data_IF_603159519275
#
_entry.id   IF_603159519275
#
_cell.length_a   1.000
_cell.length_b   1.000
_cell.length_c   1.000
_cell.angle_alpha   90.00
_cell.angle_beta   90.00
_cell.angle_gamma   90.00
#
_symmetry.space_group_name_H-M   'P 1'
#
loop_
_entity.id
_entity.type
_entity.pdbx_description
1 polymer ?
#
# COMPACT_ATOMS: atom_id res chain seq x y z
N UNK A 1 14.10 37.63 73.77
CA UNK A 1 14.79 36.85 72.81
C UNK A 1 13.24 35.86 71.99
N UNK A 2 13.04 36.40 70.92
CA UNK A 2 12.01 35.58 69.98
C UNK A 2 12.56 34.31 69.15
N UNK A 3 12.00 32.88 69.55
CA UNK A 3 12.34 32.04 68.76
C UNK A 3 11.95 31.77 67.46
N UNK A 4 12.22 32.01 66.60
CA UNK A 4 12.21 31.28 65.01
C UNK A 4 11.65 29.92 65.12
N UNK A 5 10.04 29.35 64.87
CA UNK A 5 10.49 27.81 64.24
C UNK A 5 9.96 27.44 63.20
N UNK A 6 11.40 26.94 62.14
CA UNK A 6 11.07 26.38 61.23
C UNK A 6 10.04 25.43 60.62
N UNK A 7 9.18 25.65 59.90
CA UNK A 7 8.53 24.17 59.43
C UNK A 7 9.28 23.92 58.08
N UNK A 8 9.42 22.62 58.12
CA UNK A 8 9.52 21.41 56.86
C UNK A 8 9.27 21.32 56.63
N UNK A 9 8.77 22.16 54.76
CA UNK A 9 7.45 21.55 53.77
C UNK A 9 8.63 20.54 53.02
N UNK A 10 7.37 19.75 53.35
CA UNK A 10 7.51 18.53 52.67
C UNK A 10 6.76 18.67 51.43
N UNK A 11 7.68 18.09 50.23
CA UNK A 11 7.40 18.19 48.96
C UNK A 11 7.27 16.73 48.36
N UNK A 12 5.71 16.52 48.45
CA UNK A 12 5.00 15.36 48.08
C UNK A 12 5.15 15.02 46.59
N UNK A 13 6.37 14.07 46.21
CA UNK A 13 6.85 13.98 44.67
C UNK A 13 5.46 12.70 44.59
N UNK A 14 4.50 12.93 43.82
CA UNK A 14 3.76 12.34 43.10
C UNK A 14 4.95 11.76 41.74
N UNK A 15 4.66 10.02 42.30
CA UNK A 15 5.19 9.60 41.04
C UNK A 15 3.95 9.17 40.20
N UNK A 16 3.99 9.98 39.21
CA UNK A 16 2.53 9.65 38.27
C UNK A 16 2.92 7.70 37.32
N UNK A 17 2.60 6.85 37.39
CA UNK A 17 2.65 5.88 37.14
C UNK A 17 2.30 5.74 36.15
N UNK A 18 2.75 6.09 34.52
CA UNK A 18 2.27 6.08 33.45
C UNK A 18 2.19 4.27 33.29
N UNK A 19 0.60 4.14 33.62
CA UNK A 19 0.15 2.99 33.12
C UNK A 19 0.28 2.85 30.82
N UNK A 20 1.77 2.09 31.00
CA UNK A 20 1.96 1.49 29.75
C UNK A 20 1.03 0.40 29.51
N UNK A 21 -0.26 0.80 28.73
CA UNK A 21 -1.08 -0.66 28.49
C UNK A 21 0.06 -1.42 27.59
N UNK A 22 0.64 -2.21 27.89
CA UNK A 22 1.31 -2.90 26.77
C UNK A 22 0.17 -4.08 26.32
N UNK A 23 -0.31 -3.89 25.50
CA UNK A 23 -1.03 -4.29 24.12
C UNK A 23 -0.70 -5.89 24.41
N UNK A 24 -0.85 -6.88 25.01
CA UNK A 24 -0.42 -7.92 24.58
C UNK A 24 -1.04 -8.25 22.97
N UNK A 25 -0.29 -7.77 22.37
CA UNK A 25 -0.63 -8.14 20.78
C UNK A 25 -0.76 -9.47 20.55
N UNK A 26 -1.63 -10.38 20.38
CA UNK A 26 -1.82 -11.53 19.59
C UNK A 26 -0.63 -11.90 18.14
N UNK A 27 0.16 -12.36 18.36
CA UNK A 27 1.37 -13.12 17.18
C UNK A 27 0.70 -12.55 16.07
N UNK A 28 1.14 -11.78 15.16
CA UNK A 28 0.45 -11.80 14.08
C UNK A 28 -0.67 -10.49 13.89
N UNK A 29 -1.05 -9.80 14.96
CA UNK A 29 -1.85 -8.98 14.74
C UNK A 29 -1.70 -7.87 14.11
N UNK A 30 -1.88 -7.36 13.68
CA UNK A 30 -1.38 -5.82 13.05
C UNK A 30 -1.91 -4.49 13.67
N UNK A 31 -1.43 -3.66 14.38
CA UNK A 31 -1.53 -2.48 14.62
C UNK A 31 -2.21 -1.17 13.55
N UNK A 32 -2.96 -0.42 14.58
CA UNK A 32 -3.17 0.73 13.42
C UNK A 32 -2.16 1.15 12.70
N UNK A 33 -0.81 1.67 13.23
CA UNK A 33 0.39 2.28 12.54
C UNK A 33 0.67 1.12 11.93
N UNK A 34 0.65 0.17 11.90
CA UNK A 34 0.90 -0.88 10.69
C UNK A 34 -0.18 -0.86 9.57
N UNK A 35 -1.43 -0.73 9.76
CA UNK A 35 -2.27 -0.39 8.62
C UNK A 35 -1.61 0.99 7.62
N UNK A 36 -1.89 1.93 8.62
CA UNK A 36 -1.15 3.26 7.79
C UNK A 36 0.17 3.28 6.96
N UNK A 37 1.20 2.83 7.45
CA UNK A 37 2.47 2.43 6.51
C UNK A 37 2.09 1.35 5.44
N UNK A 38 1.47 0.43 5.52
CA UNK A 38 0.87 -0.09 4.59
C UNK A 38 0.28 0.35 3.34
N UNK A 39 -0.82 1.42 3.31
CA UNK A 39 -1.38 2.01 3.16
C UNK A 39 -0.69 3.04 2.34
N UNK A 40 0.49 3.60 3.15
CA UNK A 40 1.55 4.43 2.42
C UNK A 40 2.68 3.62 1.68
N UNK A 41 2.98 2.26 1.62
CA UNK A 41 3.84 1.50 0.98
C UNK A 41 2.49 1.64 -1.11
N UNK A 42 1.60 1.39 -0.72
CA UNK A 42 0.24 1.01 -1.81
C UNK A 42 0.73 2.40 -2.58
N UNK A 43 0.96 3.53 -1.85
CA UNK A 43 0.27 5.20 -2.53
C UNK A 43 2.03 5.35 -3.23
N UNK A 44 2.95 4.92 -2.40
CA UNK A 44 4.40 5.22 -3.28
C UNK A 44 4.90 4.53 -3.84
N UNK A 45 4.02 3.30 -4.06
CA UNK A 45 4.64 2.33 -5.13
C UNK A 45 3.82 2.94 -6.32
N UNK A 46 2.81 3.43 -6.67
CA UNK A 46 1.71 4.11 -7.64
C UNK A 46 2.84 5.21 -7.89
N UNK A 47 3.24 6.18 -7.13
CA UNK A 47 3.89 7.11 -7.49
C UNK A 47 5.54 6.91 -8.17
N UNK A 48 6.11 6.17 -7.50
CA UNK A 48 7.32 5.59 -8.13
C UNK A 48 7.08 5.03 -9.31
N UNK A 49 6.36 4.16 -9.36
CA UNK A 49 5.84 3.33 -10.95
C UNK A 49 5.63 4.19 -12.28
N UNK A 50 4.72 5.34 -11.41
CA UNK A 50 4.20 6.41 -12.59
C UNK A 50 5.07 7.23 -13.28
N UNK A 51 6.02 7.87 -12.19
CA UNK A 51 6.98 8.75 -12.40
C UNK A 51 8.30 8.10 -12.88
N UNK A 52 8.85 7.03 -13.28
CA UNK A 52 9.68 6.12 -13.40
C UNK A 52 10.46 6.30 -12.64
N UNK A 53 10.44 6.28 -10.69
CA UNK A 53 11.32 6.57 -10.29
C UNK A 53 11.87 5.13 -9.78
N UNK A 54 12.89 4.25 -10.69
CA UNK A 54 13.19 2.89 -10.48
C UNK A 54 13.91 2.81 -8.96
N UNK A 55 14.42 3.32 -8.56
CA UNK A 55 15.38 3.61 -6.84
C UNK A 55 14.33 3.25 -5.84
N UNK A 56 13.29 4.19 -6.15
CA UNK A 56 12.21 4.78 -5.22
C UNK A 56 11.43 3.06 -5.40
N UNK A 57 10.87 2.74 -6.28
CA UNK A 57 10.02 1.84 -6.84
C UNK A 57 11.08 0.31 -6.04
N UNK A 58 12.27 -0.08 -6.66
CA UNK A 58 12.87 -0.95 -6.01
C UNK A 58 13.24 -1.44 -4.45
N UNK A 59 12.91 0.20 -3.63
CA UNK A 59 13.32 0.10 -2.49
C UNK A 59 11.55 -0.23 -1.94
N UNK A 60 10.96 -0.53 -2.50
CA UNK A 60 9.10 -0.67 -2.04
C UNK A 60 9.81 -2.05 -1.95
N UNK A 61 10.38 -2.64 -2.03
CA UNK A 61 10.63 -4.53 -1.68
C UNK A 61 11.24 -4.45 -1.04
N UNK A 62 11.41 -6.12 -0.37
CA UNK A 62 12.43 -6.61 0.10
C UNK A 62 13.80 -7.00 -0.74
N UNK A 63 15.05 -7.55 -0.23
CA UNK A 63 15.63 -7.94 -1.50
C UNK A 63 15.63 -8.70 -2.21
N UNK A 64 15.02 -9.62 -1.82
CA UNK A 64 14.87 -11.00 -2.21
C UNK A 64 13.30 -10.94 -3.50
N UNK A 65 12.58 -9.56 -3.07
CA UNK A 65 11.12 -9.48 -3.40
C UNK A 65 10.92 -9.64 -4.99
N UNK A 66 9.74 -9.69 -5.41
CA UNK A 66 9.82 -10.00 -6.45
C UNK A 66 8.43 -9.22 -6.86
N UNK A 67 7.84 -8.68 -8.23
CA UNK A 67 6.48 -8.19 -8.78
C UNK A 67 6.69 -9.11 -10.10
N UNK A 68 5.60 -10.49 -10.37
CA UNK A 68 5.53 -11.29 -11.20
C UNK A 68 6.76 -12.36 -11.17
N UNK A 69 7.15 -12.49 -11.96
CA UNK A 69 8.35 -13.06 -12.62
C UNK A 69 9.95 -12.12 -12.19
N UNK A 70 9.86 -11.37 -12.23
CA UNK A 70 10.45 -9.82 -12.01
C UNK A 70 11.19 -10.26 -10.46
N UNK A 71 12.89 -10.91 -10.14
CA UNK A 71 12.83 -11.66 -8.75
C UNK A 71 13.91 -10.81 -8.43
N UNK A 72 14.03 -10.57 -7.33
CA UNK A 72 15.61 -9.21 -6.59
C UNK A 72 15.50 -8.01 -7.28
N UNK A 73 16.16 -7.38 -6.80
CA UNK A 73 16.32 -5.95 -6.93
C UNK A 73 16.97 -5.83 -8.25
N UNK A 74 17.95 -6.41 -9.10
CA UNK A 74 18.20 -6.58 -10.47
C UNK A 74 16.94 -6.53 -11.14
N UNK A 75 16.07 -7.70 -10.87
CA UNK A 75 15.10 -8.42 -11.56
C UNK A 75 13.98 -7.05 -12.05
N UNK A 76 13.64 -6.35 -11.01
CA UNK A 76 13.00 -5.43 -10.26
C UNK A 76 13.37 -4.05 -11.30
N UNK A 77 14.24 -3.61 -11.21
CA UNK A 77 15.64 -2.97 -11.86
C UNK A 77 15.36 -2.80 -13.60
N UNK A 78 15.27 -4.05 -14.19
CA UNK A 78 15.05 -4.00 -15.31
C UNK A 78 13.58 -4.22 -15.68
N UNK A 79 12.84 -4.78 -15.07
CA UNK A 79 11.44 -4.30 -15.27
C UNK A 79 11.06 -2.87 -15.14
N UNK A 80 11.54 -2.30 -14.53
CA UNK A 80 11.30 -0.62 -14.34
C UNK A 80 11.99 0.31 -16.04
N UNK A 81 13.23 -0.53 -16.06
CA UNK A 81 13.89 0.41 -17.76
C UNK A 81 12.90 -0.22 -18.65
N UNK A 82 12.26 -1.56 -18.76
CA UNK A 82 12.14 -1.93 -19.72
C UNK A 82 10.43 -1.34 -19.73
N UNK A 83 9.96 -0.59 -18.93
CA UNK A 83 8.77 0.01 -19.04
C UNK A 83 8.69 0.96 -20.13
N UNK A 84 7.84 1.38 -21.06
CA UNK A 84 7.44 2.34 -21.93
C UNK A 84 6.60 3.28 -21.12
N UNK A 85 7.57 4.56 -20.23
CA UNK A 85 7.22 5.49 -19.67
C UNK A 85 5.37 5.71 -20.12
N UNK A 86 5.31 7.06 -20.31
CA UNK A 86 3.87 7.62 -20.22
C UNK A 86 2.40 8.02 -19.54
N UNK A 87 1.84 8.60 -20.47
CA UNK A 87 0.69 9.39 -19.21
C UNK A 87 -0.22 8.01 -18.59
N UNK A 88 0.08 6.95 -18.63
CA UNK A 88 -0.68 5.59 -17.82
C UNK A 88 -0.35 6.00 -16.38
N UNK A 89 -1.26 6.44 -15.68
CA UNK A 89 -1.73 6.21 -13.89
C UNK A 89 -2.39 4.70 -13.57
N UNK A 90 -1.83 4.30 -11.68
CA UNK A 90 -2.01 3.42 -11.47
C UNK A 90 -2.68 3.60 -10.57
N UNK A 91 -4.58 3.92 -10.81
CA UNK A 91 -4.86 3.80 -9.42
C UNK A 91 -5.75 2.88 -8.83
N UNK A 92 -5.41 2.66 -7.45
CA UNK A 92 -6.14 1.46 -6.49
C UNK A 92 -6.74 1.85 -5.68
N UNK A 93 -7.68 0.81 -5.58
CA UNK A 93 -9.05 1.09 -4.80
C UNK A 93 -9.42 -0.27 -3.84
N UNK A 94 -10.21 -0.22 -3.08
CA UNK A 94 -10.50 -1.21 -2.21
C UNK A 94 -9.48 -2.12 -1.80
N UNK A 95 -8.56 -1.42 -1.04
CA UNK A 95 -7.31 -2.08 -0.43
C UNK A 95 -8.15 -2.93 0.82
N UNK A 96 -8.11 -4.77 0.45
CA UNK A 96 -7.74 -5.68 1.87
C UNK A 96 -6.46 -5.29 2.44
N UNK A 97 -6.46 -5.58 3.46
CA UNK A 97 -5.24 -6.19 4.45
C UNK A 97 -5.73 -6.84 5.32
N UNK A 98 -5.12 -8.29 5.31
CA UNK A 98 -5.11 -9.61 5.72
C UNK A 98 -3.81 -9.83 7.13
N UNK A 99 -4.13 -9.71 8.25
CA UNK A 99 -2.59 -10.51 8.94
C UNK A 99 -2.21 -11.72 8.81
N UNK A 100 -1.21 -12.34 8.77
CA UNK A 100 -0.98 -13.43 8.64
C UNK A 100 0.91 -13.77 9.52
N UNK A 101 1.14 -14.82 10.66
CA UNK A 101 2.10 -14.72 10.77
C UNK A 101 2.80 -14.05 10.78
N UNK A 102 4.20 -13.80 9.27
CA UNK A 102 5.16 -13.47 8.84
C UNK A 102 4.52 -12.15 8.18
N UNK A 103 3.74 -11.38 8.48
CA UNK A 103 3.41 -10.04 7.94
C UNK A 103 1.72 -9.82 7.99
N UNK A 104 1.77 -9.29 6.51
CA UNK A 104 0.43 -9.36 6.16
C UNK A 104 0.45 -10.16 4.98
N UNK A 105 -0.92 -10.04 3.91
CA UNK A 105 -1.40 -10.40 2.77
C UNK A 105 -2.20 -8.96 2.26
N UNK A 106 -1.99 -8.25 0.98
CA UNK A 106 -2.65 -7.20 0.44
C UNK A 106 -3.55 -7.62 -0.70
N UNK A 107 -4.41 -7.39 -0.91
CA UNK A 107 -5.26 -7.54 -1.81
C UNK A 107 -5.62 -5.84 -2.57
N UNK A 108 -5.67 -5.70 -3.82
CA UNK A 108 -6.52 -4.34 -4.15
C UNK A 108 -6.71 -4.08 -5.69
N UNK A 109 -8.07 -3.63 -6.47
CA UNK A 109 -8.28 -3.65 -7.74
C UNK A 109 -7.07 -2.23 -8.10
N UNK A 110 -6.92 -2.53 -9.67
CA UNK A 110 -5.93 -1.80 -10.31
C UNK A 110 -6.74 -1.47 -11.27
N UNK A 111 -6.94 -0.01 -11.54
CA UNK A 111 -6.96 0.18 -13.10
C UNK A 111 -5.99 1.38 -13.89
N UNK A 112 -5.81 1.15 -14.81
CA UNK A 112 -4.78 1.90 -15.63
C UNK A 112 -5.56 3.06 -15.93
N UNK A 113 -5.76 4.34 -15.83
CA UNK A 113 -6.33 5.41 -16.35
C UNK A 113 -4.72 6.13 -17.53
N UNK A 114 -5.07 6.33 -18.14
CA UNK A 114 -4.32 7.04 -19.83
C UNK A 114 -5.10 8.32 -19.26
N UNK A 115 -3.69 8.95 -18.75
CA UNK A 115 -4.57 11.14 -18.94
C UNK A 115 -3.85 11.99 -19.88
N UNK A 116 -3.28 11.21 -20.87
CA UNK A 116 -2.34 11.47 -22.28
C UNK A 116 -4.06 11.54 -23.04
N UNK A 117 -4.77 11.04 -23.07
CA UNK A 117 -6.43 10.71 -23.40
C UNK A 117 -7.04 12.57 -23.30
N UNK A 118 -8.03 12.32 -24.42
CA UNK A 118 -8.97 13.29 -23.41
C UNK A 118 -10.61 13.26 -24.21
N UNK A 119 -11.32 12.49 -23.45
CA UNK A 119 -10.96 12.95 -22.15
C UNK A 119 -10.34 11.67 -21.48
N UNK A 120 -9.74 11.84 -20.20
CA UNK A 120 -8.79 10.71 -19.27
C UNK A 120 -10.06 9.22 -19.39
N UNK A 121 -9.29 7.99 -20.20
CA UNK A 121 -10.12 6.79 -19.94
C UNK A 121 -9.21 5.77 -19.14
N UNK A 122 -9.85 4.75 -18.98
CA UNK A 122 -9.49 3.33 -18.24
C UNK A 122 -9.30 2.51 -19.29
N UNK A 123 -7.97 2.59 -19.25
CA UNK A 123 -7.16 1.72 -20.58
C UNK A 123 -7.33 -0.17 -20.27
N UNK A 124 -7.31 -0.44 -19.03
CA UNK A 124 -7.35 -1.68 -18.28
C UNK A 124 -7.51 -2.04 -16.86
N UNK A 125 -8.04 -2.93 -16.69
CA UNK A 125 -8.28 -3.01 -14.90
C UNK A 125 -7.80 -4.33 -14.51
N UNK A 126 -7.87 -4.37 -13.16
CA UNK A 126 -7.44 -5.86 -12.44
C UNK A 126 -7.32 -6.12 -11.20
N UNK A 127 -6.55 -6.49 -10.55
CA UNK A 127 -5.74 -6.54 -9.16
C UNK A 127 -4.43 -7.00 -8.85
N UNK A 128 -3.79 -6.66 -7.76
CA UNK A 128 -3.01 -7.19 -7.26
C UNK A 128 -3.37 -7.93 -6.06
N UNK A 129 -1.92 -8.97 -6.22
CA UNK A 129 -2.07 -9.67 -4.83
C UNK A 129 -0.84 -10.00 -4.29
N UNK A 130 -0.56 -9.65 -2.91
CA UNK A 130 0.60 -9.42 -2.55
C UNK A 130 0.68 -9.77 -1.07
N UNK A 131 2.25 -10.56 -0.64
CA UNK A 131 2.75 -10.33 0.18
C UNK A 131 3.45 -9.33 0.99
N UNK A 132 3.25 -9.23 2.21
CA UNK A 132 4.00 -7.86 2.64
C UNK A 132 4.98 -8.14 4.08
N UNK A 133 5.64 -7.80 4.19
CA UNK A 133 6.26 -8.28 5.54
C UNK A 133 7.12 -6.93 6.18
N UNK A 134 7.00 -6.74 7.33
CA UNK A 134 7.25 -5.63 7.92
C UNK A 134 9.12 -6.08 8.85
N UNK A 135 9.99 -4.80 7.88
CA UNK A 135 11.57 -5.04 8.02
C UNK A 135 11.93 -3.92 9.05
N UNK A 136 13.22 -3.97 9.47
CA UNK A 136 13.84 -2.48 10.30
C UNK A 136 13.73 -1.35 9.37
N UNK A 137 13.60 -1.25 8.01
CA UNK A 137 13.09 -0.07 7.35
C UNK A 137 11.39 0.24 6.92
N UNK A 138 10.62 -0.80 7.58
CA UNK A 138 9.26 -0.50 7.79
C UNK A 138 8.92 -1.51 6.36
N UNK A 139 7.48 -1.49 6.11
CA UNK A 139 6.57 -2.64 5.19
C UNK A 139 7.14 -2.04 4.20
N UNK A 140 7.68 -3.99 3.49
CA UNK A 140 8.13 -4.22 2.31
C UNK A 140 7.08 -5.19 1.13
N UNK A 141 6.60 -4.92 0.41
CA UNK A 141 6.36 -6.07 -0.80
C UNK A 141 7.33 -7.43 -0.57
N UNK A 142 6.61 -8.32 -0.16
CA UNK A 142 8.07 -9.63 0.29
C UNK A 142 7.27 -10.55 -1.82
N UNK A 143 6.18 -9.84 -2.46
CA UNK A 143 5.64 -10.43 -3.39
C UNK A 143 4.77 -9.68 -3.80
N UNK A 144 4.29 -9.34 -5.24
CA UNK A 144 3.32 -8.56 -5.54
C UNK A 144 2.94 -9.41 -7.06
N UNK A 145 1.99 -9.61 -7.22
CA UNK A 145 1.48 -10.37 -8.45
C UNK A 145 0.31 -9.67 -9.02
N UNK A 146 0.53 -9.39 -10.35
CA UNK A 146 -0.47 -8.95 -11.21
C UNK A 146 -1.62 -9.58 -12.19
N UNK A 147 -2.82 -9.52 -11.69
CA UNK A 147 -4.20 -10.26 -11.98
C UNK A 147 -4.92 -9.26 -13.04
N UNK A 148 -4.47 -9.30 -14.53
CA UNK A 148 -5.68 -8.38 -15.15
C UNK A 148 -6.72 -9.44 -15.17
N UNK A 149 -7.61 -8.56 -15.32
CA UNK A 149 -8.99 -8.73 -15.76
C UNK A 149 -9.09 -9.26 -16.91
N UNK A 150 -9.75 -10.00 -17.68
CA UNK A 150 -10.12 -10.54 -18.99
C UNK A 150 -10.70 -9.03 -19.54
N UNK A 151 -10.22 -9.15 -20.81
CA UNK A 151 -11.14 -8.19 -21.48
C UNK A 151 -12.67 -8.40 -21.45
N UNK A 152 -13.37 -7.14 -21.44
CA UNK A 152 -14.52 -7.07 -21.89
C UNK A 152 -15.09 -8.30 -23.13
N UNK A 153 -15.75 -8.98 -23.10
CA UNK A 153 -16.43 -10.13 -24.87
C UNK A 153 -16.92 -9.02 -25.38
N UNK A 154 -16.67 -9.13 -26.15
CA UNK A 154 -17.17 -7.89 -27.15
C UNK A 154 -18.98 -8.24 -26.88
N UNK A 155 -19.29 -6.64 -26.41
CA UNK A 155 -20.70 -7.20 -25.89
C UNK A 155 -21.36 -7.44 -27.57
N UNK A 156 -22.16 -8.59 -27.51
CA UNK A 156 -23.07 -8.20 -28.87
C UNK A 156 -23.81 -7.11 -29.16
N UNK A 157 -23.35 -6.51 -29.93
CA UNK A 157 -23.95 -4.96 -29.97
C UNK A 157 -25.60 -5.36 -29.86
N UNK A 158 -25.94 -4.54 -29.10
CA UNK A 158 -27.44 -4.04 -28.79
C UNK A 158 -28.12 -4.16 -29.73
N UNK A 159 -29.05 -5.01 -30.56
CA UNK A 159 -30.49 -4.93 -31.24
C UNK A 159 -30.21 -3.31 -30.98
N UNK A 160 -30.17 -2.77 -32.77
CA UNK A 160 -30.49 -1.58 -32.92
C UNK A 160 -32.30 -1.18 -32.67
N UNK A 161 -32.53 -0.44 -31.81
CA UNK A 161 -33.96 0.26 -31.70
C UNK A 161 -34.89 -0.23 -32.91
N UNK A 162 -35.89 -0.48 -32.35
CA UNK A 162 -37.02 -0.96 -33.71
C UNK A 162 -37.65 0.18 -33.61
N UNK A 163 -37.49 0.77 -35.27
CA UNK A 163 -38.36 2.08 -34.77
C UNK A 163 -40.11 1.36 -35.14
N UNK A 164 -41.17 2.22 -34.75
CA UNK A 164 -42.19 1.73 -34.30
C UNK A 164 -42.88 1.63 -35.77
N UNK A 165 -43.08 0.41 -36.75
CA UNK A 165 -44.03 0.52 -38.12
C UNK A 165 -45.37 1.83 -37.49
N UNK A 166 -45.80 2.62 -38.88
CA UNK A 166 -46.58 3.14 -38.87
C UNK A 166 -47.97 2.54 -38.99
#
# INVERSE_FOLDING_TARGET
MRKAYALPVVFAFLLGAALSHAQDGKKGALTAQDYVEIQMLYAQYNHNIDSGNIEGYVALFTPDGSFNNNVGQEGLRTFMKNRNGGTRRHWNTNLLITPTPEGAKGAVYLMFVDVGMKPPQITSAGRYEDSLVKTAQGWRFKQRRNFPDPPAAASAAAPAPQTPNP
#
